data_IF_917182118677
#
_entry.id   IF_917182118677
#
_cell.length_a   1.000
_cell.length_b   1.000
_cell.length_c   1.000
_cell.angle_alpha   90.00
_cell.angle_beta   90.00
_cell.angle_gamma   90.00
#
_symmetry.space_group_name_H-M   'P 1'
#
loop_
_entity.id
_entity.type
_entity.pdbx_description
1 polymer ?
#
# COMPACT_ATOMS: atom_id res chain seq x y z
N UNK A 1 -27.92 18.97 -17.23
CA UNK A 1 -26.66 19.44 -17.97
C UNK A 1 -25.48 19.53 -18.10
N UNK A 2 -25.14 19.22 -16.43
CA UNK A 2 -23.98 18.88 -16.09
C UNK A 2 -23.01 18.47 -15.87
N UNK A 3 -23.15 16.71 -16.49
CA UNK A 3 -22.06 15.64 -16.30
C UNK A 3 -21.54 15.47 -17.45
N UNK A 4 -21.36 16.65 -18.24
CA UNK A 4 -20.22 16.21 -19.72
C UNK A 4 -19.22 17.24 -19.28
N UNK A 5 -19.40 18.61 -18.54
CA UNK A 5 -18.25 19.01 -18.02
C UNK A 5 -17.70 18.80 -17.29
N UNK A 6 -17.95 17.96 -16.29
CA UNK A 6 -17.27 17.21 -14.92
C UNK A 6 -16.55 16.02 -15.22
N UNK A 7 -16.92 15.21 -16.30
CA UNK A 7 -15.99 14.12 -16.97
C UNK A 7 -14.85 14.97 -17.68
N UNK A 8 -15.05 15.76 -18.58
CA UNK A 8 -14.24 16.30 -19.11
C UNK A 8 -12.59 17.11 -18.36
N UNK A 9 -13.30 17.68 -17.43
CA UNK A 9 -11.96 17.76 -15.90
C UNK A 9 -11.23 16.53 -15.36
N UNK A 10 -11.55 15.99 -15.11
CA UNK A 10 -11.29 14.51 -14.83
C UNK A 10 -10.53 13.88 -15.97
N UNK A 11 -10.92 13.82 -17.11
CA UNK A 11 -9.88 13.29 -18.05
C UNK A 11 -8.75 14.08 -18.05
N UNK A 12 -8.88 15.37 -18.65
CA UNK A 12 -7.77 16.03 -18.66
C UNK A 12 -6.85 15.93 -17.41
N UNK A 13 -6.72 15.43 -16.30
CA UNK A 13 -5.78 15.16 -15.37
C UNK A 13 -5.56 14.12 -15.12
N UNK A 14 -5.41 13.10 -15.81
CA UNK A 14 -4.57 12.09 -16.40
C UNK A 14 -3.61 12.15 -17.23
N UNK A 15 -1.97 12.53 -16.39
CA UNK A 15 -0.81 12.49 -17.14
C UNK A 15 -0.59 11.64 -18.09
N UNK A 16 -1.32 10.17 -17.76
CA UNK A 16 -1.13 9.09 -18.57
C UNK A 16 -2.23 8.00 -18.74
N UNK A 17 -2.97 7.49 -19.54
CA UNK A 17 -3.89 6.88 -19.36
C UNK A 17 -4.06 5.44 -18.49
N UNK A 18 -5.30 5.46 -17.58
CA UNK A 18 -5.27 4.42 -16.96
C UNK A 18 -4.72 2.68 -17.51
N UNK A 19 -5.36 2.64 -19.08
CA UNK A 19 -4.62 1.41 -19.65
C UNK A 19 -3.22 1.60 -19.69
N UNK A 20 -2.62 2.67 -20.39
CA UNK A 20 -1.40 2.73 -20.31
C UNK A 20 -0.43 2.69 -18.45
N UNK A 21 -0.82 2.50 -17.82
CA UNK A 21 -0.42 2.44 -16.31
C UNK A 21 -0.61 0.75 -16.07
N UNK A 22 -2.34 0.23 -16.43
CA UNK A 22 -1.91 -1.10 -15.58
C UNK A 22 -1.20 -1.96 -17.00
N UNK A 23 -1.42 -1.53 -18.14
CA UNK A 23 -0.54 -2.42 -18.66
C UNK A 23 1.09 -2.64 -18.18
N UNK A 24 1.62 -1.15 -18.00
CA UNK A 24 2.95 -1.19 -17.64
C UNK A 24 3.03 -2.01 -16.27
N UNK A 25 1.85 -1.77 -15.52
CA UNK A 25 1.84 -2.67 -14.11
C UNK A 25 1.63 -4.04 -14.10
N UNK A 26 1.16 -4.48 -14.99
CA UNK A 26 1.20 -6.23 -15.54
C UNK A 26 2.13 -6.36 -16.09
N UNK A 27 2.71 -6.06 -17.00
CA UNK A 27 4.20 -5.92 -17.08
C UNK A 27 5.55 -6.29 -16.01
N UNK A 28 5.35 -5.67 -15.24
CA UNK A 28 5.94 -5.03 -14.40
C UNK A 28 6.22 -6.26 -13.38
N UNK A 29 4.92 -6.86 -13.24
CA UNK A 29 4.02 -7.59 -12.30
C UNK A 29 4.47 -9.06 -12.77
N UNK A 30 4.25 -9.45 -14.06
CA UNK A 30 4.86 -10.53 -15.00
C UNK A 30 5.95 -10.85 -14.87
N UNK A 31 6.86 -9.73 -14.68
CA UNK A 31 8.93 -9.74 -15.37
C UNK A 31 9.24 -10.26 -13.42
N UNK A 32 8.29 -9.43 -12.50
CA UNK A 32 8.90 -9.82 -11.63
C UNK A 32 8.20 -11.09 -10.39
N UNK A 33 7.26 -11.81 -11.45
CA UNK A 33 6.78 -13.09 -10.83
C UNK A 33 7.88 -14.20 -11.89
N UNK A 34 8.13 -13.92 -12.68
CA UNK A 34 9.69 -15.00 -13.61
C UNK A 34 10.47 -14.77 -12.80
N UNK A 35 11.18 -14.29 -12.48
CA UNK A 35 12.72 -13.68 -11.47
C UNK A 35 12.44 -14.28 -10.39
N UNK A 36 11.41 -13.57 -9.48
CA UNK A 36 11.78 -14.04 -7.67
C UNK A 36 10.28 -14.13 -7.04
N UNK A 37 9.54 -13.92 -8.09
CA UNK A 37 8.20 -14.46 -7.32
C UNK A 37 6.89 -12.89 -6.98
N UNK A 38 5.68 -13.18 -6.08
CA UNK A 38 5.19 -11.94 -6.20
C UNK A 38 5.65 -10.62 -5.78
N UNK A 39 5.14 -9.81 -5.99
CA UNK A 39 5.38 -8.43 -5.45
C UNK A 39 4.61 -8.37 -4.31
N UNK A 40 5.66 -8.29 -3.17
CA UNK A 40 4.82 -8.36 -1.96
C UNK A 40 6.05 -6.97 -1.17
N UNK A 41 5.39 -5.53 -0.85
CA UNK A 41 5.82 -5.00 -0.21
C UNK A 41 6.09 -5.48 1.52
N UNK A 42 5.08 -6.10 1.92
CA UNK A 42 4.99 -6.82 3.08
C UNK A 42 6.40 -6.65 3.83
N UNK A 43 6.46 -7.89 2.90
CA UNK A 43 8.07 -8.63 3.53
C UNK A 43 9.14 -8.26 3.76
N UNK A 44 9.30 -7.09 2.98
CA UNK A 44 10.48 -6.16 3.48
C UNK A 44 10.13 -5.37 4.57
N UNK A 45 8.98 -5.23 5.31
CA UNK A 45 9.04 -4.18 6.77
C UNK A 45 9.76 -5.21 7.67
N UNK A 46 9.50 -6.74 7.57
CA UNK A 46 10.47 -8.26 8.81
C UNK A 46 12.10 -8.03 8.03
N UNK A 47 12.75 -8.03 6.87
CA UNK A 47 13.83 -7.52 6.38
C UNK A 47 14.60 -6.17 6.86
N UNK A 48 14.24 -5.41 7.09
CA UNK A 48 13.88 -3.81 7.95
C UNK A 48 14.59 -4.33 9.25
N UNK A 49 13.55 -4.96 9.69
CA UNK A 49 13.71 -5.26 11.07
C UNK A 49 14.54 -6.28 11.63
N UNK A 50 14.56 -7.31 10.60
CA UNK A 50 16.19 -7.79 11.22
C UNK A 50 17.30 -7.38 10.69
N UNK A 51 17.25 -6.20 9.50
CA UNK A 51 18.72 -5.80 9.69
C UNK A 51 19.07 -4.67 10.93
N UNK A 52 17.39 -4.20 11.52
CA UNK A 52 17.88 -2.94 12.69
C UNK A 52 18.18 -3.87 13.99
N UNK A 53 17.77 -5.09 13.76
CA UNK A 53 18.35 -5.77 14.79
C UNK A 53 19.49 -6.34 15.15
N UNK A 54 19.90 -6.73 13.67
CA UNK A 54 21.43 -6.99 13.41
C UNK A 54 22.07 -5.80 13.81
N UNK A 55 22.02 -4.28 13.52
CA UNK A 55 22.56 -3.30 13.90
C UNK A 55 22.57 -3.00 15.50
N UNK A 56 21.51 -3.39 16.31
CA UNK A 56 21.15 -2.87 17.18
C UNK A 56 21.59 -4.10 18.48
N UNK A 57 22.49 -4.81 17.73
CA UNK A 57 22.70 -6.46 18.44
C UNK A 57 21.60 -7.10 19.50
N UNK A 58 20.56 -6.94 19.07
CA UNK A 58 18.70 -7.74 19.55
C UNK A 58 19.27 -8.92 18.92
N UNK A 59 19.39 -10.05 19.17
CA UNK A 59 19.05 -11.44 18.58
C UNK A 59 17.45 -11.42 18.33
N UNK A 60 16.55 -10.90 18.35
CA UNK A 60 15.42 -11.58 17.97
C UNK A 60 15.08 -12.10 17.02
N UNK A 61 16.33 -12.71 15.74
CA UNK A 61 16.35 -13.91 14.94
C UNK A 61 16.38 -14.53 15.34
N UNK A 62 17.49 -15.19 16.26
CA UNK A 62 17.64 -16.50 16.68
C UNK A 62 16.32 -17.41 17.94
N UNK A 63 15.78 -16.14 18.48
CA UNK A 63 15.10 -16.34 19.57
C UNK A 63 13.28 -16.59 18.97
N UNK A 64 12.98 -15.96 17.77
CA UNK A 64 11.83 -16.34 17.25
C UNK A 64 11.71 -16.90 15.95
N UNK A 65 10.93 -17.89 15.87
CA UNK A 65 11.15 -19.30 14.63
C UNK A 65 10.87 -18.41 12.99
N UNK A 66 9.72 -17.68 13.17
CA UNK A 66 9.32 -16.74 12.35
C UNK A 66 10.33 -15.60 11.40
N UNK A 67 11.38 -15.17 12.57
CA UNK A 67 12.34 -14.33 11.49
C UNK A 67 13.60 -14.91 11.47
N UNK A 68 13.80 -16.61 11.76
CA UNK A 68 14.80 -16.74 11.04
C UNK A 68 14.09 -17.63 9.74
N UNK A 69 12.88 -17.63 9.07
CA UNK A 69 12.46 -18.03 7.82
C UNK A 69 12.64 -16.93 6.65
N UNK A 70 12.95 -15.65 7.33
CA UNK A 70 12.85 -14.09 6.72
C UNK A 70 14.36 -13.74 5.98
N UNK A 71 14.45 -13.84 4.50
CA UNK A 71 16.32 -13.72 4.92
C UNK A 71 16.64 -12.33 5.08
N UNK A 72 17.50 -12.47 6.30
CA UNK A 72 18.32 -10.86 6.70
C UNK A 72 18.67 -10.09 5.55
N UNK A 73 18.91 -10.33 4.23
CA UNK A 73 19.29 -9.88 2.85
C UNK A 73 18.47 -9.03 2.34
N UNK A 74 18.91 -8.22 2.09
CA UNK A 74 18.42 -6.71 0.61
C UNK A 74 18.27 -7.64 -0.49
N UNK A 75 17.04 -8.36 -0.58
CA UNK A 75 16.36 -9.02 -1.73
C UNK A 75 16.36 -7.82 -3.04
N UNK A 76 15.64 -8.06 -3.92
CA UNK A 76 15.55 -7.82 -5.15
C UNK A 76 14.31 -6.90 -5.41
N UNK A 77 13.48 -7.31 -4.29
CA UNK A 77 12.43 -7.18 -4.00
C UNK A 77 12.56 -5.79 -2.81
N UNK A 78 13.74 -5.68 -2.39
CA UNK A 78 13.65 -4.82 -1.31
C UNK A 78 14.17 -3.24 -2.43
N UNK A 79 14.78 -3.49 -2.94
CA UNK A 79 15.15 -1.94 -3.97
C UNK A 79 14.08 -2.18 -4.92
N UNK A 80 12.75 -2.43 -5.71
CA UNK A 80 11.35 -2.08 -6.03
C UNK A 80 11.06 -1.49 -5.31
N UNK A 81 10.85 -1.59 -4.03
CA UNK A 81 10.28 -1.00 -2.85
C UNK A 81 10.78 0.55 -2.90
N UNK A 82 12.20 0.55 -2.66
CA UNK A 82 13.26 1.53 -2.40
C UNK A 82 12.70 2.61 -4.21
N UNK A 83 12.60 1.92 -4.88
CA UNK A 83 12.40 2.53 -6.37
C UNK A 83 11.38 3.16 -6.62
N UNK A 84 10.13 2.08 -5.91
CA UNK A 84 8.47 3.01 -5.79
C UNK A 84 8.66 4.09 -4.39
N UNK A 85 9.27 4.44 -3.57
CA UNK A 85 9.33 5.34 -2.80
C UNK A 85 10.09 6.77 -3.53
N UNK A 86 11.47 6.20 -3.63
CA UNK A 86 12.09 7.43 -5.00
C UNK A 86 11.17 7.82 -6.13
N UNK A 87 10.68 6.98 -6.99
CA UNK A 87 10.04 7.07 -8.12
C UNK A 87 8.46 7.84 -8.11
N UNK A 88 8.03 7.66 -6.77
CA UNK A 88 6.72 8.44 -6.23
C UNK A 88 7.24 10.00 -6.26
N UNK A 89 8.19 10.55 -5.16
CA UNK A 89 8.76 11.40 -4.97
C UNK A 89 9.05 12.36 -6.66
N UNK A 90 10.07 11.58 -7.17
CA UNK A 90 10.83 12.22 -8.11
C UNK A 90 9.42 12.38 -9.57
N UNK A 91 8.41 11.93 -9.56
CA UNK A 91 6.79 11.99 -9.88
C UNK A 91 6.39 13.10 -9.89
N UNK A 92 6.20 13.38 -8.45
CA UNK A 92 5.72 14.27 -7.69
C UNK A 92 6.37 15.83 -7.77
N UNK A 93 7.99 16.07 -7.89
CA UNK A 93 8.95 16.57 -8.02
C UNK A 93 8.57 17.18 -9.42
N UNK A 94 8.71 16.49 -10.80
CA UNK A 94 8.70 16.85 -12.03
C UNK A 94 7.68 17.43 -12.54
N UNK A 95 6.03 17.15 -11.90
CA UNK A 95 5.01 17.68 -11.37
C UNK A 95 4.61 18.85 -11.12
N UNK A 96 6.15 19.27 -10.16
CA UNK A 96 5.29 20.46 -9.49
C UNK A 96 4.56 20.40 -8.50
N UNK A 97 3.63 19.50 -7.82
CA UNK A 97 2.76 19.33 -7.18
C UNK A 97 2.83 19.26 -6.14
N UNK A 98 3.89 19.59 -5.41
CA UNK A 98 4.77 19.05 -3.80
C UNK A 98 3.26 19.79 -2.92
N UNK A 99 2.25 19.03 -2.60
CA UNK A 99 1.01 19.69 -1.75
C UNK A 99 1.21 19.31 -0.43
N UNK A 100 2.52 19.44 -0.15
CA UNK A 100 2.44 18.64 1.71
C UNK A 100 1.61 18.98 2.56
N UNK A 101 0.57 17.97 2.63
CA UNK A 101 -0.48 18.42 3.31
C UNK A 101 -0.58 17.33 4.83
N UNK A 102 -0.39 17.73 6.15
CA UNK A 102 -0.37 16.97 7.42
C UNK A 102 -1.95 16.29 7.95
N UNK A 103 -2.95 17.14 7.11
CA UNK A 103 -4.20 16.59 7.77
C UNK A 103 -4.96 16.28 6.15
N UNK A 104 -5.50 15.68 5.89
CA UNK A 104 -6.29 15.19 4.40
C UNK A 104 -7.48 16.38 4.81
N UNK A 105 -7.96 16.78 3.57
CA UNK A 105 -9.72 17.87 3.67
C UNK A 105 -10.92 17.30 4.51
N UNK A 106 -10.80 15.45 4.13
CA UNK A 106 -11.75 14.62 4.63
C UNK A 106 -11.68 14.20 5.79
N UNK A 107 -10.49 14.52 6.78
CA UNK A 107 -10.25 14.47 7.74
C UNK A 107 -10.39 15.64 8.64
N UNK A 108 -10.47 16.11 8.43
CA UNK A 108 -10.23 18.09 8.85
C UNK A 108 -12.22 18.08 9.11
N UNK A 109 -12.87 17.95 7.47
CA UNK A 109 -14.45 17.96 7.81
C UNK A 109 -15.03 16.89 8.97
N UNK A 110 -14.22 15.67 9.48
CA UNK A 110 -15.07 14.98 10.29
C UNK A 110 -14.80 14.83 11.66
N UNK A 111 -13.00 15.12 11.95
CA UNK A 111 -12.35 14.56 13.20
C UNK A 111 -11.35 15.99 13.47
N UNK A 112 -11.62 17.39 12.51
CA UNK A 112 -10.62 18.33 13.19
C UNK A 112 -9.50 18.36 12.62
N UNK A 113 -9.21 19.73 12.55
CA UNK A 113 -7.25 19.43 12.09
C UNK A 113 -6.38 19.23 13.27
N UNK A 114 -6.75 18.67 14.80
CA UNK A 114 -5.80 17.68 15.30
C UNK A 114 -4.68 16.87 14.49
N UNK A 115 -3.68 17.51 14.12
CA UNK A 115 -2.50 16.54 14.01
C UNK A 115 -2.31 15.53 14.56
N UNK A 116 -2.03 15.45 16.37
CA UNK A 116 -2.46 14.51 16.58
C UNK A 116 -3.16 13.10 17.13
N UNK A 117 -4.41 13.62 16.63
CA UNK A 117 -5.58 12.77 16.74
C UNK A 117 -5.13 12.11 15.37
N UNK A 118 -4.82 12.36 14.11
CA UNK A 118 -4.93 12.12 12.74
C UNK A 118 -3.69 11.36 12.89
N UNK A 119 -2.34 11.45 13.53
CA UNK A 119 -1.52 10.52 13.56
C UNK A 119 -1.55 9.42 14.15
N UNK A 120 -2.65 9.36 15.58
CA UNK A 120 -2.80 8.69 16.16
C UNK A 120 -3.59 7.35 15.42
N UNK A 121 -4.73 7.78 15.20
CA UNK A 121 -5.93 7.03 14.25
C UNK A 121 -4.62 6.37 12.91
N UNK A 122 -3.44 7.23 12.35
CA UNK A 122 -3.34 6.64 11.18
C UNK A 122 -2.12 5.60 11.62
N UNK A 123 -1.69 5.90 12.88
CA UNK A 123 -0.63 4.87 13.78
C UNK A 123 -1.84 3.25 13.71
N UNK A 124 -2.73 3.80 14.80
CA UNK A 124 -3.55 2.70 14.79
C UNK A 124 -4.11 1.66 13.48
N UNK A 125 -4.59 2.69 12.38
CA UNK A 125 -5.09 2.11 11.45
C UNK A 125 -3.97 1.11 10.52
N UNK A 126 -2.91 1.78 10.62
CA UNK A 126 -1.53 0.75 9.95
C UNK A 126 -1.09 -0.68 10.74
N UNK A 127 -1.26 -0.06 12.04
CA UNK A 127 -1.37 -1.44 12.86
C UNK A 127 -2.44 -2.83 12.66
N UNK A 128 -3.03 -1.90 12.49
CA UNK A 128 -4.50 -3.24 12.02
C UNK A 128 -4.46 -3.91 10.36
N UNK A 129 -3.94 -2.94 9.20
CA UNK A 129 -4.06 -2.81 8.43
C UNK A 129 -2.56 -4.35 8.03
N UNK A 130 -1.51 -3.81 9.20
CA UNK A 130 -0.25 -4.84 9.26
C UNK A 130 -0.21 -6.16 9.38
N UNK A 131 -1.32 -5.86 10.53
CA UNK A 131 -1.58 -7.45 11.64
C UNK A 131 -2.55 -8.34 10.79
N UNK A 132 -3.23 -7.44 10.22
CA UNK A 132 -4.35 -8.41 8.99
C UNK A 132 -3.51 -8.91 7.63
N UNK A 133 -2.69 -7.94 7.18
CA UNK A 133 -1.97 -8.72 6.41
C UNK A 133 -1.06 -9.80 6.94
N UNK A 134 -0.19 -9.68 7.89
CA UNK A 134 0.26 -10.55 8.34
C UNK A 134 -0.55 -12.14 8.88
N UNK A 135 -1.77 -12.07 9.30
CA UNK A 135 -2.99 -13.16 9.18
C UNK A 135 -3.38 -13.52 8.15
N UNK A 136 -3.11 -12.77 6.59
CA UNK A 136 -3.79 -13.46 5.98
C UNK A 136 -2.42 -13.98 4.74
N UNK A 137 -1.20 -14.03 5.71
CA UNK A 137 -0.26 -14.36 4.56
C UNK A 137 0.54 -13.31 3.23
N UNK A 138 0.00 -12.33 3.51
CA UNK A 138 0.48 -11.01 2.47
C UNK A 138 -0.45 -9.89 2.69
N UNK A 139 0.15 -8.99 1.48
CA UNK A 139 -0.71 -7.55 1.41
C UNK A 139 -1.79 -7.53 0.20
N UNK A 140 -2.07 -6.17 -0.38
CA UNK A 140 -2.80 -6.44 -1.25
C UNK A 140 -2.18 -6.27 -2.69
N UNK A 141 -0.65 -6.27 -3.15
CA UNK A 141 0.26 -6.24 -4.03
C UNK A 141 0.45 -7.79 -3.88
N UNK A 142 0.35 -8.38 -2.64
CA UNK A 142 1.22 -10.05 -3.19
C UNK A 142 -0.71 -11.22 -3.44
N UNK A 143 -1.32 -10.97 -2.61
CA UNK A 143 -2.28 -11.52 -3.04
C UNK A 143 -3.72 -11.51 -3.64
N UNK A 144 -3.45 -10.03 -3.57
CA UNK A 144 -4.65 -9.47 -4.58
C UNK A 144 -3.61 -9.13 -5.99
N UNK A 145 -2.72 -8.78 -6.38
CA UNK A 145 -2.27 -7.92 -7.76
C UNK A 145 -1.74 -9.47 -8.11
N UNK A 146 -0.55 -10.60 -7.69
CA UNK A 146 -0.05 -11.34 -8.19
C UNK A 146 -0.85 -12.56 -7.78
N UNK A 147 -1.74 -12.96 -6.60
CA UNK A 147 -2.47 -13.66 -7.08
C UNK A 147 -3.46 -14.02 -7.27
N UNK A 148 -4.18 -12.96 -7.82
CA UNK A 148 -5.32 -12.74 -8.93
C UNK A 148 -4.82 -12.82 -10.53
N UNK A 149 -3.60 -12.68 -10.89
CA UNK A 149 -3.03 -13.02 -12.00
C UNK A 149 -2.06 -14.00 -12.46
N UNK A 150 -2.39 -15.14 -11.15
CA UNK A 150 -1.65 -16.68 -11.04
C UNK A 150 -3.40 -17.11 -11.49
N UNK A 151 -4.38 -16.96 -11.23
CA UNK A 151 -5.92 -17.69 -10.83
C UNK A 151 -5.98 -18.37 -9.31
N UNK A 152 -5.22 -17.42 -8.82
CA UNK A 152 -5.32 -18.24 -6.74
C UNK A 152 -6.46 -17.99 -6.73
N UNK A 153 -7.28 -19.06 -5.85
CA UNK A 153 -8.72 -19.03 -5.50
C UNK A 153 -8.28 -18.24 -4.19
N UNK A 154 -7.29 -17.96 -3.54
CA UNK A 154 -6.99 -17.04 -1.92
C UNK A 154 -6.66 -15.74 -2.76
N UNK A 155 -6.36 -15.25 -3.97
CA UNK A 155 -6.30 -14.22 -3.71
C UNK A 155 -7.95 -13.19 -4.11
N UNK A 156 -8.41 -13.95 -5.36
CA UNK A 156 -9.76 -13.68 -4.85
C UNK A 156 -11.05 -13.34 -4.04
N UNK A 157 -10.86 -14.24 -2.89
CA UNK A 157 -11.75 -14.04 -1.85
C UNK A 157 -11.15 -13.58 -0.82
N UNK A 158 -9.81 -13.25 -0.83
CA UNK A 158 -8.77 -12.07 0.01
C UNK A 158 -9.44 -10.89 -0.30
N UNK A 159 -9.59 -10.61 -2.26
CA UNK A 159 -9.99 -9.39 -2.54
C UNK A 159 -11.42 -8.80 -2.27
N UNK A 160 -11.78 -10.17 -1.85
CA UNK A 160 -14.38 -9.72 -1.72
C UNK A 160 -13.49 -9.03 -0.71
N UNK A 161 -12.74 -10.06 0.58
CA UNK A 161 -12.82 -9.63 2.44
C UNK A 161 -12.36 -8.54 2.40
N UNK A 162 -11.18 -7.63 1.87
CA UNK A 162 -10.65 -6.46 2.05
C UNK A 162 -11.82 -4.99 1.20
N UNK A 163 -12.41 -5.69 0.12
CA UNK A 163 -12.66 -4.59 0.09
C UNK A 163 -14.18 -4.14 0.21
N UNK A 164 -14.69 -5.76 0.55
CA UNK A 164 -16.16 -5.25 1.52
C UNK A 164 -15.94 -4.87 2.91
N UNK A 165 -14.58 -5.04 3.83
CA UNK A 165 -14.30 -4.51 4.94
C UNK A 165 -13.79 -3.01 4.98
N UNK A 166 -12.91 -2.49 3.87
CA UNK A 166 -12.92 -1.30 3.55
C UNK A 166 -13.89 -0.45 3.39
N UNK A 167 -15.19 -1.09 2.80
CA UNK A 167 -16.21 -0.36 2.76
C UNK A 167 -17.05 0.00 3.87
N UNK A 168 -17.24 -1.11 4.55
CA UNK A 168 -17.92 -0.63 5.82
C UNK A 168 -16.82 -0.21 6.56
N UNK A 169 -15.68 -0.23 6.83
CA UNK A 169 -14.93 0.79 7.83
C UNK A 169 -15.46 1.88 7.30
N UNK A 170 -15.31 2.51 5.62
CA UNK A 170 -15.04 3.97 5.45
C UNK A 170 -16.60 3.87 5.67
N UNK A 171 -17.83 3.43 5.63
CA UNK A 171 -19.13 3.37 6.15
C UNK A 171 -19.24 4.20 7.32
N UNK A 172 -18.75 3.19 8.11
CA UNK A 172 -18.67 3.61 9.61
C UNK A 172 -18.51 5.06 10.15
N UNK A 173 -17.32 4.85 9.10
CA UNK A 173 -16.22 6.16 9.74
C UNK A 173 -16.46 7.58 9.18
N UNK A 174 -17.06 7.45 7.90
CA UNK A 174 -17.39 8.58 7.32
C UNK A 174 -19.29 8.66 7.39
N UNK A 175 -19.97 7.81 7.92
CA UNK A 175 -21.46 7.54 7.75
C UNK A 175 -22.33 9.04 8.04
N UNK A 176 -21.54 10.14 8.83
CA UNK A 176 -22.20 11.40 9.41
C UNK A 176 -21.40 12.38 8.99
N UNK A 177 -21.25 12.80 7.54
CA UNK A 177 -21.24 13.49 6.88
C UNK A 177 -22.58 14.38 7.00
N UNK A 178 -22.54 15.22 8.42
CA UNK A 178 -23.86 16.64 8.03
C UNK A 178 -23.30 17.51 7.36
N UNK A 179 -24.20 17.96 6.65
CA UNK A 179 -24.06 19.14 5.77
C UNK A 179 -23.69 20.67 6.78
#
# INVERSE_FOLDING_TARGET
MNGHLEDSSRQQQRWMSWVYGGILLGLLNTFAVATYGALGVSRNYAVVDGWLSGLLGLDFASTNSYMSGIPSAIDWLFMVNVGMVIGGFLATVIKGKLNVRSVPRLWVSRFGDSKPKRFAAAFAGGFLLLFGARLAGGCTSGLVLSGIAQLALAGFVFAVAIMASGIVTARLLYRRQSS
#
